data_IF_359535521091
#
_entry.id   IF_359535521091
#
_cell.length_a   1.000
_cell.length_b   1.000
_cell.length_c   1.000
_cell.angle_alpha   90.00
_cell.angle_beta   90.00
_cell.angle_gamma   90.00
#
_symmetry.space_group_name_H-M   'P 1'
#
loop_
_entity.id
_entity.type
_entity.pdbx_description
1 polymer ?
#
# COMPACT_ATOMS: atom_id res chain seq x y z
N UNK A 1 -5.33 28.24 29.11
CA UNK A 1 -6.07 28.11 27.87
C UNK A 1 -6.29 26.89 27.59
N UNK A 2 -7.77 26.07 27.51
CA UNK A 2 -7.48 24.76 28.26
C UNK A 2 -7.74 24.50 25.92
N UNK A 3 -6.98 23.84 26.07
CA UNK A 3 -6.59 23.16 24.43
C UNK A 3 -8.10 22.00 24.26
N UNK A 4 -8.81 22.42 23.88
CA UNK A 4 -9.91 21.54 23.67
C UNK A 4 -10.05 20.41 22.74
N UNK A 5 -9.19 20.51 21.95
CA UNK A 5 -9.05 19.70 21.12
C UNK A 5 -7.18 19.26 20.68
N UNK A 6 -7.04 17.73 21.02
CA UNK A 6 -5.48 17.36 21.15
C UNK A 6 -5.97 16.86 19.61
N UNK A 7 -4.39 17.31 18.98
CA UNK A 7 -4.43 17.36 17.37
C UNK A 7 -2.64 16.42 17.43
N UNK A 8 -3.30 15.08 17.02
CA UNK A 8 -2.44 13.85 17.08
C UNK A 8 -1.15 13.90 15.64
N UNK A 9 -0.18 13.50 15.51
CA UNK A 9 0.93 13.42 14.87
C UNK A 9 0.53 12.44 14.25
N UNK A 10 -0.08 11.43 14.58
CA UNK A 10 -0.74 10.06 13.51
C UNK A 10 -1.73 9.49 14.15
N UNK A 11 -2.66 9.30 13.46
CA UNK A 11 -3.99 8.75 14.11
C UNK A 11 -4.53 7.71 12.81
N UNK A 12 -4.90 6.49 13.25
CA UNK A 12 -5.82 5.82 12.74
C UNK A 12 -6.75 6.67 11.93
N UNK A 13 -7.52 6.02 10.83
CA UNK A 13 -8.75 6.94 10.20
C UNK A 13 -9.56 5.57 9.33
N UNK A 14 -10.69 5.43 10.53
CA UNK A 14 -11.33 3.60 9.82
C UNK A 14 -12.76 4.01 10.65
N UNK A 15 -13.65 3.54 10.10
CA UNK A 15 -14.62 3.39 10.47
C UNK A 15 -15.23 1.98 10.37
N UNK A 16 -16.57 2.38 10.45
CA UNK A 16 -17.08 0.60 10.48
C UNK A 16 -16.87 0.19 8.76
N UNK A 17 -17.07 0.73 7.86
CA UNK A 17 -16.88 0.45 6.70
C UNK A 17 -15.46 -0.75 6.12
N UNK A 18 -14.74 -0.01 6.80
CA UNK A 18 -13.39 -0.67 6.78
C UNK A 18 -13.54 -1.86 7.13
N UNK A 19 -13.67 -1.87 8.83
CA UNK A 19 -13.79 -2.99 9.71
C UNK A 19 -14.85 -4.16 8.86
N UNK A 20 -16.05 -4.10 8.50
CA UNK A 20 -16.74 -4.50 7.74
C UNK A 20 -16.18 -5.44 6.00
N UNK A 21 -15.63 -4.38 5.39
CA UNK A 21 -14.79 -5.19 4.88
C UNK A 21 -13.67 -6.28 4.85
N UNK A 22 -12.67 -5.99 6.06
CA UNK A 22 -12.07 -6.78 6.54
C UNK A 22 -12.44 -8.60 7.43
N UNK A 23 -13.48 -8.28 7.57
CA UNK A 23 -14.20 -9.17 8.59
C UNK A 23 -15.21 -10.37 6.89
N UNK A 24 -15.65 -9.16 6.17
CA UNK A 24 -16.03 -10.08 4.84
C UNK A 24 -15.06 -10.52 4.35
N UNK A 25 -13.65 -10.10 4.07
CA UNK A 25 -12.62 -10.81 3.52
C UNK A 25 -12.61 -11.99 3.97
N UNK A 26 -12.08 -11.99 5.47
CA UNK A 26 -11.83 -12.99 6.03
C UNK A 26 -13.05 -14.51 6.50
N UNK A 27 -14.55 -14.01 5.81
CA UNK A 27 -15.25 -15.08 5.81
C UNK A 27 -15.55 -15.37 4.75
N UNK A 28 -15.15 -15.09 3.70
CA UNK A 28 -15.42 -15.29 2.22
C UNK A 28 -14.45 -15.79 1.67
N UNK A 29 -12.93 -15.85 1.80
CA UNK A 29 -11.89 -15.93 1.33
C UNK A 29 -10.89 -17.13 2.39
N UNK A 30 -11.54 -17.92 2.73
CA UNK A 30 -10.70 -19.27 2.86
C UNK A 30 -9.35 -19.46 3.01
N UNK A 31 -9.52 -19.63 1.39
CA UNK A 31 -8.39 -20.52 1.03
C UNK A 31 -6.70 -20.12 0.49
N UNK A 32 -7.73 -18.32 0.00
CA UNK A 32 -6.67 -17.60 -0.35
C UNK A 32 -6.56 -16.08 -0.20
N UNK A 33 -6.20 -15.61 0.88
CA UNK A 33 -5.73 -14.40 1.70
C UNK A 33 -4.65 -13.80 0.73
N UNK A 34 -4.01 -14.17 0.44
CA UNK A 34 -2.64 -13.91 -0.61
C UNK A 34 -2.80 -13.85 -1.97
N UNK A 35 -2.42 -12.44 -2.41
CA UNK A 35 -2.73 -12.21 -4.04
C UNK A 35 -4.11 -12.57 -4.64
N UNK A 36 -5.31 -12.05 -3.52
CA UNK A 36 -6.53 -12.43 -3.98
C UNK A 36 -7.16 -11.14 -4.28
N UNK A 37 -8.38 -11.56 -5.21
CA UNK A 37 -8.98 -10.33 -6.24
C UNK A 37 -8.90 -9.36 -5.57
N UNK A 38 -8.84 -9.10 -4.35
CA UNK A 38 -8.95 -7.35 -3.65
C UNK A 38 -7.21 -6.89 -4.00
N UNK A 39 -6.50 -7.49 -3.98
CA UNK A 39 -4.89 -7.21 -4.40
C UNK A 39 -4.99 -6.60 -5.79
N UNK A 40 -5.55 -7.67 -6.70
CA UNK A 40 -5.48 -7.19 -7.93
C UNK A 40 -6.31 -6.02 -8.15
N UNK A 41 -7.04 -5.65 -7.82
CA UNK A 41 -8.06 -4.47 -8.16
C UNK A 41 -7.78 -3.26 -7.59
N UNK A 42 -6.81 -3.62 -6.27
CA UNK A 42 -5.58 -2.49 -5.74
C UNK A 42 -4.64 -2.28 -6.64
N UNK A 43 -3.77 -3.09 -7.02
CA UNK A 43 -3.23 -2.89 -7.63
C UNK A 43 -3.55 -2.33 -8.95
N UNK A 44 -4.60 -2.88 -9.89
CA UNK A 44 -4.75 -1.70 -11.06
C UNK A 44 -5.56 -0.19 -10.34
N UNK A 45 -6.15 -0.35 -9.78
CA UNK A 45 -7.06 0.99 -8.76
C UNK A 45 -5.56 2.62 -9.04
N UNK A 46 -4.43 1.98 -8.37
CA UNK A 46 -3.56 2.43 -7.79
C UNK A 46 -2.24 2.84 -9.38
N UNK A 47 -2.29 1.71 -10.13
CA UNK A 47 -1.39 2.02 -10.86
C UNK A 47 -1.97 2.96 -11.88
N UNK A 48 -3.57 2.92 -12.12
CA UNK A 48 -4.17 3.98 -13.33
C UNK A 48 -4.15 5.52 -12.21
N UNK A 49 -4.23 5.26 -11.42
CA UNK A 49 -4.34 6.81 -10.43
C UNK A 49 -2.93 7.57 -10.79
N UNK A 50 -1.88 6.91 -10.88
CA UNK A 50 -0.45 7.30 -10.99
C UNK A 50 -0.30 7.24 -13.17
N UNK A 51 -1.31 7.33 -13.49
CA UNK A 51 -0.59 6.94 -15.04
C UNK A 51 -0.22 6.13 -15.39
N UNK A 52 0.02 4.69 -14.49
CA UNK A 52 0.83 3.54 -15.14
C UNK A 52 -0.10 2.23 -15.39
N UNK A 53 0.59 1.69 -16.54
CA UNK A 53 -0.12 0.21 -16.67
C UNK A 53 -0.25 -1.11 -15.78
N UNK A 54 1.05 -0.84 -15.07
CA UNK A 54 0.96 -2.26 -14.07
C UNK A 54 1.08 -1.51 -12.86
N UNK A 55 0.75 -2.19 -11.59
CA UNK A 55 0.85 -1.80 -10.40
C UNK A 55 1.29 -3.24 -9.24
N UNK A 56 2.14 -3.27 -8.63
CA UNK A 56 2.70 -4.35 -8.07
C UNK A 56 2.32 -4.14 -5.79
N UNK A 57 1.61 -5.07 -5.77
CA UNK A 57 1.36 -4.83 -4.15
C UNK A 57 2.59 -5.77 -3.77
N UNK A 58 3.30 -4.83 -2.40
CA UNK A 58 4.28 -5.68 -1.67
C UNK A 58 3.97 -5.81 0.00
N UNK A 59 4.63 -6.43 0.94
CA UNK A 59 4.83 -6.63 2.10
C UNK A 59 5.13 -5.18 2.61
N UNK A 60 5.62 -4.36 2.55
CA UNK A 60 6.17 -3.53 2.54
C UNK A 60 6.40 -2.01 1.75
N UNK A 61 7.06 -0.72 2.52
CA UNK A 61 7.14 0.45 1.81
C UNK A 61 8.67 0.30 1.39
N UNK A 62 9.60 -0.36 2.38
CA UNK A 62 10.70 -1.31 2.07
C UNK A 62 11.39 -2.02 1.08
N UNK A 63 10.54 -3.44 1.52
CA UNK A 63 10.20 -3.99 0.07
C UNK A 63 9.95 -3.40 -1.48
N UNK A 64 9.37 -2.17 -1.34
CA UNK A 64 8.85 -1.23 -2.91
C UNK A 64 9.92 -0.62 -3.28
N UNK A 65 10.88 0.03 -2.17
CA UNK A 65 11.86 0.51 -2.63
C UNK A 65 12.95 0.08 -2.74
N UNK A 66 13.42 -1.55 -2.54
CA UNK A 66 14.44 -2.01 -2.87
C UNK A 66 13.58 -2.86 -4.19
N UNK A 67 12.61 -3.36 -4.62
CA UNK A 67 12.29 -3.93 -5.91
C UNK A 67 12.58 -2.52 -6.79
N UNK A 68 12.07 -1.30 -6.39
CA UNK A 68 11.73 -0.41 -7.36
C UNK A 68 13.34 -0.16 -7.85
N UNK A 69 14.37 -0.07 -7.16
CA UNK A 69 15.78 0.66 -7.04
C UNK A 69 16.42 -1.08 -8.08
N UNK A 70 15.92 -2.08 -7.65
CA UNK A 70 16.64 -3.27 -8.52
C UNK A 70 16.29 -3.04 -10.11
N UNK A 71 14.58 -3.18 -10.12
CA UNK A 71 14.36 -3.03 -11.26
C UNK A 71 14.41 -1.73 -12.78
N UNK A 72 15.35 -1.26 -11.61
CA UNK A 72 16.18 -0.12 -12.82
C UNK A 72 17.54 -0.58 -13.40
N UNK A 73 17.84 -1.78 -12.84
CA UNK A 73 19.02 -2.61 -12.83
C UNK A 73 20.28 -1.53 -13.75
N UNK A 74 20.45 -0.44 -12.59
CA UNK A 74 21.86 0.52 -12.39
C UNK A 74 23.12 -0.32 -12.46
N UNK A 75 23.91 0.42 -13.56
CA UNK A 75 25.34 0.14 -13.29
C UNK A 75 25.95 0.50 -12.01
N UNK A 76 27.20 -0.59 -11.41
CA UNK A 76 27.71 -0.21 -10.32
C UNK A 76 28.57 1.19 -10.32
N UNK A 77 28.06 1.97 -9.20
CA UNK A 77 28.78 3.02 -8.99
C UNK A 77 26.99 4.14 -9.72
N UNK A 78 26.57 3.62 -10.14
CA UNK A 78 25.47 5.06 -10.06
C UNK A 78 24.79 5.69 -8.80
N UNK A 79 24.55 6.91 -9.00
CA UNK A 79 24.39 7.48 -7.99
C UNK A 79 22.93 7.61 -7.73
N UNK A 80 21.85 7.77 -6.55
CA UNK A 80 20.60 8.46 -6.70
C UNK A 80 20.56 9.53 -6.10
N UNK A 81 19.54 10.04 -5.96
CA UNK A 81 19.06 11.47 -5.11
C UNK A 81 17.69 10.95 -4.25
N UNK A 82 16.88 10.67 -2.94
CA UNK A 82 15.48 10.55 -2.62
C UNK A 82 15.47 12.15 -1.91
N UNK A 83 14.24 12.18 -1.80
CA UNK A 83 14.22 13.01 -0.33
C UNK A 83 14.21 12.44 0.86
#
# INVERSE_FOLDING_TARGET
MKIKNKVYYAKTSYDSKEINAVIKVLKEQKLNLMNSKNVKKFETKIARLFGKKYGLMVNSCSSANLLALSALNLPKGSEIITP
#
